data_IF_819457077115
#
_entry.id   IF_819457077115
#
_cell.length_a   1.000
_cell.length_b   1.000
_cell.length_c   1.000
_cell.angle_alpha   90.00
_cell.angle_beta   90.00
_cell.angle_gamma   90.00
#
_symmetry.space_group_name_H-M   'P 1'
#
loop_
_entity.id
_entity.type
_entity.pdbx_description
1 polymer ?
#
# COMPACT_ATOMS: atom_id res chain seq x y z
N UNK A 1 6.64 -0.97 -25.10
CA UNK A 1 6.43 -1.94 -25.15
C UNK A 1 5.00 -2.23 -23.79
N UNK A 2 3.86 -2.53 -24.52
CA UNK A 2 3.32 -3.53 -23.53
C UNK A 2 3.52 -4.45 -23.37
N UNK A 3 2.95 -4.90 -22.16
CA UNK A 3 3.01 -5.74 -21.44
C UNK A 3 1.62 -6.11 -20.75
N UNK A 4 0.81 -7.35 -20.97
CA UNK A 4 -0.06 -8.16 -20.76
C UNK A 4 0.03 -8.54 -18.99
N UNK A 5 -0.86 -7.76 -18.33
CA UNK A 5 -1.09 -8.75 -16.41
C UNK A 5 -2.30 -9.56 -17.08
N UNK A 6 -1.89 -10.64 -16.48
CA UNK A 6 -2.60 -11.79 -16.47
C UNK A 6 -4.09 -11.60 -15.53
N UNK A 7 -2.83 -11.10 -14.57
CA UNK A 7 -3.96 -11.13 -12.72
C UNK A 7 -4.73 -9.72 -12.99
N UNK A 8 -4.83 -8.75 -13.63
CA UNK A 8 -5.05 -7.66 -13.94
C UNK A 8 -6.20 -7.76 -14.91
N UNK A 9 -5.84 -8.24 -15.81
CA UNK A 9 -6.54 -8.53 -17.35
C UNK A 9 -6.15 -7.33 -18.34
N UNK A 10 -5.41 -6.38 -18.23
CA UNK A 10 -4.79 -5.45 -18.56
C UNK A 10 -3.73 -5.21 -19.46
N UNK A 11 -3.75 -4.14 -20.26
CA UNK A 11 -1.98 -4.29 -21.25
C UNK A 11 -2.06 -3.00 -20.49
N UNK A 12 -0.63 -3.05 -19.71
CA UNK A 12 0.14 -1.53 -19.29
C UNK A 12 1.51 -1.73 -20.03
N UNK A 13 1.67 -0.40 -20.34
CA UNK A 13 2.93 0.46 -20.53
C UNK A 13 4.10 0.39 -19.65
N UNK A 14 5.60 -0.66 -20.45
CA UNK A 14 6.53 -0.87 -18.65
C UNK A 14 7.17 0.26 -18.26
N UNK A 15 7.29 1.64 -19.33
CA UNK A 15 7.61 2.45 -18.77
C UNK A 15 7.24 3.05 -17.83
N UNK A 16 5.67 3.64 -17.87
CA UNK A 16 4.91 3.67 -16.97
C UNK A 16 5.18 3.21 -15.34
N UNK A 17 4.99 1.90 -15.53
CA UNK A 17 4.85 1.07 -14.45
C UNK A 17 6.54 1.28 -13.82
N UNK A 18 7.52 1.49 -14.36
CA UNK A 18 9.40 1.32 -13.88
C UNK A 18 9.05 2.71 -13.37
N UNK A 19 8.85 4.16 -14.41
CA UNK A 19 8.52 5.40 -13.73
C UNK A 19 7.99 5.16 -12.49
N UNK A 20 6.80 4.97 -12.40
CA UNK A 20 5.81 5.00 -11.03
C UNK A 20 6.67 4.32 -10.23
N UNK A 21 6.87 3.10 -10.00
CA UNK A 21 7.95 2.13 -9.19
C UNK A 21 8.67 2.54 -8.55
N UNK A 22 9.74 3.68 -9.35
CA UNK A 22 10.82 4.14 -9.01
C UNK A 22 10.95 5.86 -8.07
N UNK A 23 9.27 6.50 -8.74
CA UNK A 23 9.19 7.43 -8.16
C UNK A 23 8.47 7.18 -7.12
N UNK A 24 7.56 6.65 -6.63
CA UNK A 24 7.29 6.34 -5.44
C UNK A 24 8.23 5.28 -4.21
N UNK A 25 8.90 4.67 -4.87
CA UNK A 25 10.16 4.12 -4.22
C UNK A 25 11.35 4.60 -3.48
N UNK A 26 11.38 6.30 -4.43
CA UNK A 26 12.45 7.03 -3.59
C UNK A 26 11.77 7.78 -2.46
N UNK A 27 10.44 8.02 -3.48
CA UNK A 27 9.59 9.27 -2.33
C UNK A 27 9.30 8.58 -1.38
N UNK A 28 9.12 7.07 -1.15
CA UNK A 28 8.85 6.08 0.05
C UNK A 28 9.96 5.73 1.10
N UNK A 29 11.17 5.75 0.02
CA UNK A 29 12.43 5.32 1.21
C UNK A 29 12.85 6.76 1.82
N UNK A 30 12.39 7.73 1.41
CA UNK A 30 13.23 9.05 1.75
C UNK A 30 11.76 9.26 3.50
N UNK A 31 10.65 8.81 2.80
CA UNK A 31 9.83 9.92 4.29
C UNK A 31 9.23 8.43 5.33
N UNK A 32 9.77 6.94 4.75
CA UNK A 32 9.85 6.31 5.70
C UNK A 32 8.33 5.20 5.68
N UNK A 33 7.59 6.14 4.76
CA UNK A 33 5.78 5.27 5.02
C UNK A 33 5.40 3.93 4.32
N UNK A 34 6.24 3.60 3.86
CA UNK A 34 6.13 1.81 3.32
C UNK A 34 5.36 2.05 1.85
N UNK A 35 5.15 3.49 1.15
CA UNK A 35 5.05 3.82 -0.16
C UNK A 35 3.61 2.89 -0.94
N UNK A 36 2.75 2.08 0.27
CA UNK A 36 1.45 1.61 -0.54
C UNK A 36 0.59 2.69 -0.84
N UNK A 37 0.77 4.02 0.46
CA UNK A 37 -0.28 5.08 -0.09
C UNK A 37 -0.33 6.05 -1.30
N UNK A 38 0.67 5.63 -1.75
CA UNK A 38 1.16 6.02 -3.17
C UNK A 38 0.57 5.26 -4.06
N UNK A 39 1.26 4.07 -4.00
CA UNK A 39 1.37 3.10 -5.45
C UNK A 39 -0.25 2.68 -5.78
N UNK A 40 -0.82 2.37 -4.12
CA UNK A 40 -2.20 2.16 -4.88
C UNK A 40 -3.26 2.86 -5.59
N UNK A 41 -3.28 4.33 -5.35
CA UNK A 41 -4.18 4.92 -5.61
C UNK A 41 -4.09 5.06 -6.96
N UNK A 42 -2.74 5.07 -7.25
CA UNK A 42 -1.96 5.41 -8.65
C UNK A 42 -2.09 4.26 -9.51
N UNK A 43 -2.24 3.30 -9.00
CA UNK A 43 -2.36 1.95 -10.02
C UNK A 43 -3.78 1.79 -10.34
N UNK A 44 -4.63 2.53 -9.16
CA UNK A 44 -6.29 2.44 -9.40
C UNK A 44 -6.67 3.55 -10.08
N UNK A 45 -5.85 4.75 -10.29
CA UNK A 45 -6.01 5.69 -11.59
C UNK A 45 -6.11 5.18 -12.75
N UNK A 46 -4.48 4.05 -12.70
CA UNK A 46 -4.32 3.13 -13.96
C UNK A 46 -5.60 2.58 -14.71
N UNK A 47 -6.35 2.21 -14.09
CA UNK A 47 -7.41 1.31 -14.08
C UNK A 47 -7.29 -0.10 -13.57
N UNK A 48 -6.47 -0.20 -13.25
CA UNK A 48 -5.89 -1.17 -12.46
C UNK A 48 -6.99 -1.85 -11.19
N UNK A 49 -7.47 -3.47 -11.28
CA UNK A 49 -8.19 -3.33 -10.18
C UNK A 49 -7.30 -3.21 -8.83
N UNK A 50 -8.92 -2.86 -7.45
CA UNK A 50 -8.28 -2.09 -6.43
C UNK A 50 -7.55 -3.71 -5.72
N UNK A 51 -8.17 -4.49 -5.81
CA UNK A 51 -7.61 -5.87 -5.57
C UNK A 51 -6.35 -6.07 -5.67
N UNK A 52 -5.98 -5.63 -6.91
CA UNK A 52 -4.47 -6.08 -7.23
C UNK A 52 -3.90 -5.13 -7.00
N UNK A 53 -4.29 -4.12 -7.39
CA UNK A 53 -3.34 -2.19 -6.42
C UNK A 53 -3.04 -2.62 -4.89
N UNK A 54 -3.82 -2.92 -4.33
CA UNK A 54 -3.47 -3.15 -2.71
C UNK A 54 -2.72 -4.53 -2.13
N UNK A 55 -3.02 -5.69 -3.27
CA UNK A 55 -2.11 -6.81 -2.95
C UNK A 55 -0.44 -6.31 -3.23
N UNK A 56 -0.51 -5.53 -4.62
CA UNK A 56 0.56 -4.94 -5.21
C UNK A 56 1.56 -4.26 -4.23
N UNK A 57 0.75 -3.16 -3.29
CA UNK A 57 1.28 -2.05 -2.32
C UNK A 57 1.74 -3.03 -1.13
N UNK A 58 1.01 -4.23 -0.96
CA UNK A 58 1.50 -4.56 0.53
C UNK A 58 2.75 -5.47 0.54
N UNK A 59 2.58 -6.04 -0.73
CA UNK A 59 4.20 -6.48 -0.96
C UNK A 59 5.24 -5.64 -0.67
N UNK A 60 4.98 -4.29 -1.17
CA UNK A 60 5.94 -3.23 -0.99
C UNK A 60 6.48 -2.89 -0.07
N UNK A 61 5.45 -2.40 1.13
CA UNK A 61 4.96 -1.96 2.25
C UNK A 61 6.39 -3.27 3.44
N UNK A 62 5.81 -4.58 3.32
CA UNK A 62 6.65 -5.80 3.44
C UNK A 62 8.21 -5.27 3.19
N UNK A 63 8.27 -5.21 2.15
CA UNK A 63 9.95 -5.51 1.81
C UNK A 63 10.92 -4.06 2.17
N UNK A 64 9.96 -2.60 2.33
CA UNK A 64 10.47 -1.76 3.03
C UNK A 64 10.63 -2.31 4.37
N UNK A 65 9.72 -2.59 4.91
CA UNK A 65 9.32 -2.17 6.57
C UNK A 65 10.65 -3.10 6.76
N UNK A 66 10.45 -4.77 6.75
CA UNK A 66 12.19 -5.15 6.86
C UNK A 66 13.17 -5.06 6.35
N UNK A 67 13.43 -4.13 5.32
CA UNK A 67 14.78 -3.70 5.31
C UNK A 67 14.88 -2.42 6.39
N UNK A 68 14.14 -1.53 7.02
CA UNK A 68 13.71 -0.80 7.83
C UNK A 68 14.09 -1.49 9.31
N UNK A 69 13.18 -2.44 10.05
CA UNK A 69 13.55 -3.41 10.77
C UNK A 69 15.31 -3.80 10.46
N UNK A 70 16.33 -4.54 10.09
CA UNK A 70 17.44 -4.91 9.69
C UNK A 70 18.37 -4.21 10.26
N UNK A 71 17.86 -2.61 9.43
CA UNK A 71 18.81 -1.47 9.66
C UNK A 71 18.79 -1.18 10.97
N UNK A 72 17.64 -0.97 11.80
CA UNK A 72 17.33 -0.01 13.18
C UNK A 72 18.18 -1.47 14.25
N UNK A 73 17.86 -2.63 13.53
CA UNK A 73 17.93 -3.74 14.48
C UNK A 73 19.29 -3.77 14.68
N UNK A 74 20.35 -3.57 13.29
CA UNK A 74 22.21 -3.49 13.55
C UNK A 74 22.65 -1.83 14.38
N UNK A 75 21.65 -1.18 14.35
CA UNK A 75 21.67 0.54 15.18
C UNK A 75 22.05 0.29 16.78
N UNK A 76 21.30 -0.99 17.17
CA UNK A 76 20.62 -1.38 18.49
C UNK A 76 19.48 -0.63 18.70
N UNK A 77 18.62 0.32 18.19
CA UNK A 77 18.12 1.39 18.28
C UNK A 77 15.88 -0.01 18.26
N UNK A 78 16.45 -0.68 18.15
CA UNK A 78 14.89 -1.00 18.04
C UNK A 78 14.62 -2.10 19.76
N UNK A 79 13.34 -1.23 19.57
CA UNK A 79 12.95 -1.48 20.68
C UNK A 79 11.83 -2.75 20.71
N UNK A 80 12.14 -3.33 21.21
CA UNK A 80 11.21 -4.92 20.55
C UNK A 80 9.51 -4.94 21.62
N UNK A 81 9.92 -4.47 22.68
CA UNK A 81 8.25 -4.04 23.45
C UNK A 81 7.20 -3.48 22.61
N UNK A 82 7.69 -2.53 22.12
CA UNK A 82 7.18 -1.32 21.04
C UNK A 82 6.71 -2.60 20.03
N UNK A 83 7.76 -2.99 19.56
CA UNK A 83 7.98 -3.88 18.03
C UNK A 83 6.52 -4.97 18.29
N UNK A 84 6.51 -5.38 18.85
CA UNK A 84 5.39 -6.66 19.80
C UNK A 84 4.51 -6.16 19.77
N UNK A 85 4.12 -5.14 20.48
CA UNK A 85 2.41 -4.32 21.07
C UNK A 85 2.44 -4.19 19.54
N UNK A 86 2.94 -3.08 18.51
CA UNK A 86 2.95 -2.75 17.21
C UNK A 86 2.69 -3.85 16.32
N UNK A 87 2.77 -4.57 16.32
CA UNK A 87 2.62 -6.17 15.67
C UNK A 87 1.58 -6.65 16.41
N UNK A 88 1.03 -6.55 17.37
CA UNK A 88 -0.01 -7.55 17.97
C UNK A 88 -1.15 -6.41 17.48
N UNK A 89 -1.50 -5.19 17.61
CA UNK A 89 -2.13 -4.30 17.12
C UNK A 89 -2.57 -4.47 15.66
N UNK A 90 -1.46 -4.70 15.03
CA UNK A 90 -1.25 -4.85 13.54
C UNK A 90 -2.09 -5.53 12.97
N UNK A 91 -1.70 -6.82 12.99
CA UNK A 91 -2.54 -8.05 13.35
C UNK A 91 -4.04 -8.25 13.41
N UNK A 92 -4.38 -7.80 14.39
CA UNK A 92 -5.73 -7.35 14.90
C UNK A 92 -6.38 -6.44 14.05
N UNK A 93 -5.78 -5.22 13.95
CA UNK A 93 -6.24 -4.28 13.00
C UNK A 93 -6.12 -4.72 11.49
N UNK A 94 -5.52 -5.17 10.93
CA UNK A 94 -5.21 -5.77 9.60
C UNK A 94 -6.92 -7.19 9.76
N UNK A 95 -6.66 -7.83 10.66
CA UNK A 95 -7.59 -9.12 10.06
C UNK A 95 -8.86 -8.47 10.58
N UNK A 96 -9.65 -7.41 11.36
CA UNK A 96 -10.84 -6.62 11.26
C UNK A 96 -10.97 -5.81 9.98
N UNK A 97 -9.91 -5.20 9.13
CA UNK A 97 -10.46 -4.15 8.14
C UNK A 97 -10.27 -5.41 6.64
N UNK A 98 -9.38 -6.55 6.98
CA UNK A 98 -10.06 -7.78 5.87
C UNK A 98 -12.16 -8.16 6.15
N UNK A 99 -12.20 -8.32 7.45
CA UNK A 99 -12.78 -8.38 7.51
C UNK A 99 -14.38 -7.28 6.91
N UNK A 100 -14.03 -6.30 7.39
CA UNK A 100 -14.80 -5.04 6.91
C UNK A 100 -14.76 -4.88 5.35
N UNK A 101 -13.52 -5.23 4.89
CA UNK A 101 -13.59 -5.35 3.18
C UNK A 101 -14.27 -5.96 2.32
N UNK A 102 -14.50 -7.43 3.20
CA UNK A 102 -14.97 -8.60 2.51
C UNK A 102 -16.43 -8.44 3.12
N UNK A 103 -16.99 -7.64 3.47
CA UNK A 103 -18.47 -6.91 3.62
C UNK A 103 -19.09 -5.95 2.68
N UNK A 104 -18.12 -4.95 2.79
CA UNK A 104 -18.36 -4.45 2.00
C UNK A 104 -18.07 -4.37 0.41
N UNK A 105 -17.00 -5.23 0.22
CA UNK A 105 -17.67 -5.89 -1.16
C UNK A 105 -18.55 -6.75 -1.38
N UNK A 106 -19.43 -7.81 -0.62
CA UNK A 106 -20.47 -7.96 -0.93
C UNK A 106 -21.46 -7.62 -0.74
N UNK A 107 -21.78 -5.68 0.01
CA UNK A 107 -22.71 -4.72 -0.54
C UNK A 107 -22.41 -4.39 -2.10
N UNK A 108 -21.43 -4.25 -2.61
CA UNK A 108 -21.18 -3.53 -3.76
C UNK A 108 -20.63 -2.27 -4.04
N UNK A 109 -20.33 -1.84 -2.27
CA UNK A 109 -20.21 -0.55 -2.17
C UNK A 109 -18.15 -0.62 -1.64
N UNK A 110 -17.85 -0.98 -2.19
CA UNK A 110 -16.34 -1.61 -2.05
C UNK A 110 -15.60 -0.14 -2.60
N UNK A 111 -15.91 0.48 -4.00
CA UNK A 111 -15.02 1.25 -5.27
C UNK A 111 -15.28 2.48 -4.26
N UNK A 112 -16.61 2.56 -4.02
CA UNK A 112 -17.07 4.15 -3.06
C UNK A 112 -16.49 4.30 -1.72
N UNK A 113 -16.68 3.29 -0.98
CA UNK A 113 -16.06 3.68 0.20
C UNK A 113 -14.24 3.95 -0.16
N UNK A 114 -13.63 3.07 -1.27
CA UNK A 114 -12.35 3.34 -1.36
C UNK A 114 -12.16 4.99 -1.33
N UNK A 115 -12.53 4.87 -2.30
CA UNK A 115 -12.37 6.34 -3.29
C UNK A 115 -12.55 7.74 -2.46
N UNK A 116 -13.81 8.05 -1.41
CA UNK A 116 -14.11 8.30 -0.32
C UNK A 116 -12.64 8.51 0.96
N UNK A 117 -12.16 7.48 1.26
CA UNK A 117 -11.27 7.29 2.23
C UNK A 117 -9.90 7.89 1.83
N UNK A 118 -9.87 7.58 0.57
CA UNK A 118 -8.78 8.25 -0.48
C UNK A 118 -8.81 9.86 -0.62
N UNK A 119 -10.42 10.26 -0.70
CA UNK A 119 -10.48 11.85 -1.09
C UNK A 119 -10.08 12.24 0.55
N UNK A 120 -10.72 11.38 1.48
CA UNK A 120 -10.77 12.45 3.02
C UNK A 120 -9.17 12.18 3.43
N UNK A 121 -8.24 10.89 3.07
CA UNK A 121 -6.85 11.18 3.39
C UNK A 121 -6.02 12.08 2.68
N UNK A 122 -6.15 11.81 1.09
CA UNK A 122 -5.29 13.32 0.32
C UNK A 122 -5.69 14.34 0.64
N UNK A 123 -6.91 15.10 1.12
CA UNK A 123 -7.35 16.54 1.22
C UNK A 123 -6.79 16.40 2.50
N UNK A 124 -6.68 15.32 3.38
CA UNK A 124 -5.87 15.89 4.93
C UNK A 124 -4.56 16.10 5.09
N UNK A 125 -4.07 15.05 4.31
CA UNK A 125 -2.48 15.44 4.09
C UNK A 125 -2.24 16.61 3.47
N UNK A 126 -2.89 17.03 1.82
CA UNK A 126 -2.82 17.81 1.76
C UNK A 126 -2.97 19.76 2.41
N UNK A 127 -3.93 19.27 3.33
CA UNK A 127 -4.25 20.61 3.81
C UNK A 127 -3.17 20.88 5.44
N UNK A 128 -2.35 19.56 5.61
CA UNK A 128 -1.35 19.73 6.62
C UNK A 128 0.09 19.95 6.47
#
# INVERSE_FOLDING_TARGET
MTVYLPIAELSVNIFIILGMGAAVGFLSGMFGVGGGFLITPLLIFYNIPPVVAVATGANQVVASSISGAITHFRRGSLDMKLGTVLLAGGLVGATVGVWIFSWLRRIGQLDLFISLLYVVLLSTIGAL
#
